data_IF_247058378595
#
_entry.id   IF_247058378595
#
_cell.length_a   1.000
_cell.length_b   1.000
_cell.length_c   1.000
_cell.angle_alpha   90.00
_cell.angle_beta   90.00
_cell.angle_gamma   90.00
#
_symmetry.space_group_name_H-M   'P 1'
#
loop_
_entity.id
_entity.type
_entity.pdbx_description
1 polymer ?
#
# COMPACT_ATOMS: atom_id res chain seq x y z
N UNK A 1 -29.90 15.11 -12.34
CA UNK A 1 -30.26 13.47 -12.73
C UNK A 1 -28.60 13.49 -13.12
N UNK A 2 -28.23 13.73 -14.00
CA UNK A 2 -26.52 14.01 -14.93
C UNK A 2 -25.50 14.81 -14.10
N UNK A 3 -25.99 15.59 -13.31
CA UNK A 3 -25.15 16.35 -12.08
C UNK A 3 -24.40 15.93 -10.87
N UNK A 4 -25.77 14.79 -10.70
CA UNK A 4 -25.83 13.71 -9.29
C UNK A 4 -24.75 12.19 -10.02
N UNK A 5 -24.44 12.27 -10.73
CA UNK A 5 -23.78 10.79 -11.78
C UNK A 5 -22.06 11.48 -12.11
N UNK A 6 -22.37 12.36 -12.28
CA UNK A 6 -20.74 13.12 -11.97
C UNK A 6 -20.30 12.70 -10.78
N UNK A 7 -20.69 13.92 -9.99
CA UNK A 7 -20.08 13.30 -8.74
C UNK A 7 -20.05 12.27 -8.07
N UNK A 8 -21.22 11.34 -8.15
CA UNK A 8 -20.99 9.97 -7.47
C UNK A 8 -19.67 9.24 -8.67
N UNK A 9 -19.29 9.45 -9.77
CA UNK A 9 -18.32 8.99 -10.67
C UNK A 9 -16.88 9.63 -10.15
N UNK A 10 -16.84 10.73 -9.89
CA UNK A 10 -16.00 10.99 -9.06
C UNK A 10 -15.43 10.77 -7.62
N UNK A 11 -16.51 10.30 -6.90
CA UNK A 11 -16.18 9.72 -5.77
C UNK A 11 -15.39 8.14 -5.71
N UNK A 12 -16.49 7.96 -6.49
CA UNK A 12 -16.09 6.35 -7.04
C UNK A 12 -14.41 6.09 -7.39
N UNK A 13 -14.18 7.00 -7.79
CA UNK A 13 -12.91 7.04 -8.81
C UNK A 13 -11.93 7.59 -7.73
N UNK A 14 -11.84 8.62 -6.65
CA UNK A 14 -11.24 8.85 -5.40
C UNK A 14 -11.00 7.65 -4.88
N UNK A 15 -12.27 7.18 -4.04
CA UNK A 15 -12.41 5.76 -3.24
C UNK A 15 -11.33 4.74 -3.73
N UNK A 16 -11.51 4.51 -5.23
CA UNK A 16 -10.41 3.38 -6.04
C UNK A 16 -8.87 3.91 -5.64
N UNK A 17 -8.60 4.99 -6.16
CA UNK A 17 -7.32 5.34 -5.75
C UNK A 17 -6.81 5.13 -4.11
N UNK A 18 -7.54 5.33 -3.39
CA UNK A 18 -7.22 5.22 -2.15
C UNK A 18 -6.96 3.53 -1.46
N UNK A 19 -8.15 2.96 -2.47
CA UNK A 19 -7.65 1.34 -2.26
C UNK A 19 -6.76 0.85 -2.67
N UNK A 20 -5.84 0.94 -3.84
CA UNK A 20 -5.05 0.92 -4.20
C UNK A 20 -3.99 0.71 -3.77
N UNK A 21 -3.75 2.18 -3.19
CA UNK A 21 -2.83 2.37 -2.70
C UNK A 21 -2.90 1.45 -0.76
N UNK A 22 -3.79 1.12 -0.60
CA UNK A 22 -3.87 -0.01 0.15
C UNK A 22 -3.77 -1.25 0.37
N UNK A 23 -3.64 -1.58 -0.73
CA UNK A 23 -3.32 -3.02 -1.47
C UNK A 23 -1.94 -3.46 -1.49
N UNK A 24 -1.52 -2.47 -1.97
CA UNK A 24 0.00 -2.34 -2.57
C UNK A 24 1.20 -2.40 -1.49
N UNK A 25 0.37 -1.89 0.16
CA UNK A 25 1.56 -1.62 1.22
C UNK A 25 0.82 -3.44 2.47
N UNK A 26 -0.37 -3.31 1.74
CA UNK A 26 -0.17 -4.83 2.60
C UNK A 26 0.04 -6.01 1.81
N UNK A 27 0.38 -6.03 0.48
CA UNK A 27 1.54 -7.16 -0.09
C UNK A 27 2.40 -7.59 0.31
N UNK A 28 2.89 -6.59 1.02
CA UNK A 28 5.06 -7.09 1.63
C UNK A 28 4.30 -8.06 2.46
N UNK A 29 3.39 -8.11 3.18
CA UNK A 29 3.13 -8.69 4.77
C UNK A 29 2.97 -10.27 4.20
N UNK A 30 3.13 -10.27 2.96
CA UNK A 30 2.90 -11.64 2.14
C UNK A 30 3.88 -12.49 1.73
N UNK A 31 5.35 -11.56 1.71
CA UNK A 31 6.18 -11.78 0.67
C UNK A 31 7.50 -12.56 1.69
N UNK A 32 7.62 -13.50 1.53
CA UNK A 32 9.04 -14.61 2.60
C UNK A 32 10.72 -14.09 2.07
N UNK A 33 10.97 -14.10 3.25
CA UNK A 33 12.43 -13.23 2.95
C UNK A 33 12.94 -14.16 4.31
N UNK A 34 14.30 -14.02 3.97
CA UNK A 34 15.31 -14.71 4.65
C UNK A 34 16.34 -13.16 5.85
N UNK A 35 16.12 -12.25 4.83
CA UNK A 35 16.89 -11.22 5.45
C UNK A 35 16.31 -9.77 5.25
N UNK A 36 16.46 -9.00 5.65
CA UNK A 36 15.80 -7.68 5.38
C UNK A 36 16.01 -7.07 3.71
N UNK A 37 16.91 -7.71 3.25
CA UNK A 37 17.40 -7.11 1.99
C UNK A 37 16.25 -7.22 1.14
N UNK A 38 15.49 -8.69 1.01
CA UNK A 38 14.72 -9.64 0.33
C UNK A 38 13.43 -8.44 0.08
N UNK A 39 13.37 -7.83 1.70
CA UNK A 39 12.05 -6.90 1.22
C UNK A 39 12.00 -5.38 0.32
N UNK A 40 11.23 -5.35 -0.23
CA UNK A 40 10.91 -4.55 -1.47
C UNK A 40 10.74 -3.23 -0.89
N UNK A 41 11.43 -2.34 -1.16
CA UNK A 41 11.39 -1.32 -0.62
C UNK A 41 10.30 -0.22 -2.01
N UNK A 42 9.16 -0.67 -1.83
CA UNK A 42 7.94 -0.51 -3.04
C UNK A 42 7.44 0.81 -2.54
N UNK A 43 7.90 1.69 -1.81
CA UNK A 43 7.39 3.05 -1.48
C UNK A 43 8.79 3.51 -0.63
N UNK A 44 9.52 4.96 -1.31
CA UNK A 44 10.29 5.68 -0.64
C UNK A 44 9.94 5.96 0.77
N UNK A 45 8.50 5.75 1.50
CA UNK A 45 8.02 5.89 2.31
C UNK A 45 7.78 5.16 3.30
N UNK A 46 8.01 3.74 2.91
CA UNK A 46 7.47 2.76 3.68
C UNK A 46 8.77 1.64 3.80
N UNK A 47 9.60 1.41 5.30
CA UNK A 47 10.57 -0.20 5.45
C UNK A 47 9.89 -0.87 6.46
N UNK A 48 10.29 -1.63 5.26
CA UNK A 48 9.95 -3.17 5.39
C UNK A 48 10.99 -3.51 6.39
N UNK A 49 10.93 -4.51 7.40
CA UNK A 49 11.98 -5.87 7.90
C UNK A 49 10.98 -7.15 7.89
N UNK A 50 12.20 -8.48 7.40
CA UNK A 50 11.92 -9.54 7.82
C UNK A 50 11.88 -9.83 8.89
N UNK A 51 11.05 -10.42 9.07
CA UNK A 51 10.54 -11.01 10.69
C UNK A 51 9.43 -12.32 10.69
N UNK A 52 10.09 -12.98 11.22
CA UNK A 52 9.19 -14.34 11.28
C UNK A 52 9.07 -15.48 9.70
N UNK A 53 10.40 -14.84 9.06
CA UNK A 53 10.56 -14.99 7.40
C UNK A 53 9.48 -14.53 6.33
N UNK A 54 9.12 -13.25 7.08
CA UNK A 54 8.09 -11.85 6.28
C UNK A 54 8.15 -10.51 6.09
N UNK A 55 8.40 -10.21 5.14
CA UNK A 55 8.35 -8.41 5.21
C UNK A 55 7.32 -8.06 5.51
N UNK A 56 7.44 -7.95 6.73
CA UNK A 56 6.32 -7.03 7.95
C UNK A 56 6.90 -5.37 8.05
N UNK A 57 5.52 -4.71 7.48
CA UNK A 57 5.97 -3.00 7.60
C UNK A 57 6.55 -2.66 8.63
N UNK A 58 7.46 -1.85 9.39
CA UNK A 58 7.95 -1.48 10.83
C UNK A 58 7.67 -0.12 10.64
N UNK A 59 8.12 1.05 9.60
CA UNK A 59 7.28 2.51 9.46
C UNK A 59 7.52 2.52 8.48
N UNK A 60 6.63 3.91 8.57
CA UNK A 60 6.10 4.92 7.56
C UNK A 60 6.79 5.71 8.04
N UNK A 61 7.30 6.45 6.70
CA UNK A 61 8.17 7.85 6.88
C UNK A 61 7.21 9.02 6.30
N UNK A 62 6.65 9.90 7.24
CA UNK A 62 5.55 10.86 6.89
C UNK A 62 6.88 11.63 5.51
N UNK A 63 5.81 12.12 4.95
CA UNK A 63 6.33 12.89 4.22
C UNK A 63 6.78 14.58 4.68
#
# INVERSE_FOLDING_TARGET
>A
MTKTLEVFFHVVLFISLFFVVKEVDGMAEYIKCEIDHDCPKLFLVSVYKCIDNICRLVRVIPD
#
